data_IF_081776544715
#
_entry.id   IF_081776544715
#
_cell.length_a   1.000
_cell.length_b   1.000
_cell.length_c   1.000
_cell.angle_alpha   90.00
_cell.angle_beta   90.00
_cell.angle_gamma   90.00
#
_symmetry.space_group_name_H-M   'P 1'
#
loop_
_entity.id
_entity.type
_entity.pdbx_description
1 polymer ?
#
# COMPACT_ATOMS: atom_id res chain seq x y z
N UNK A 1 70.44 -19.63 9.48
CA UNK A 1 69.66 -18.64 8.94
C UNK A 1 68.66 -18.40 7.89
N UNK A 2 67.82 -18.64 8.81
CA UNK A 2 66.38 -18.60 7.83
C UNK A 2 65.41 -17.36 8.08
N UNK A 3 64.93 -17.04 7.15
CA UNK A 3 63.75 -16.07 6.76
C UNK A 3 62.98 -15.95 5.33
N UNK A 4 62.08 -16.31 5.06
CA UNK A 4 60.83 -15.33 5.65
C UNK A 4 59.78 -16.58 5.37
N UNK A 5 59.00 -16.53 6.51
CA UNK A 5 57.76 -16.93 6.75
C UNK A 5 56.99 -16.86 5.68
N UNK A 6 56.08 -17.61 4.89
CA UNK A 6 54.50 -17.08 3.87
C UNK A 6 53.63 -17.22 5.38
N UNK A 7 53.38 -15.31 5.14
CA UNK A 7 51.75 -14.76 5.65
C UNK A 7 50.83 -15.67 4.90
N UNK A 8 50.04 -16.73 5.89
CA UNK A 8 48.70 -16.72 5.41
C UNK A 8 47.78 -15.68 5.69
N UNK A 9 47.89 -15.64 4.01
CA UNK A 9 46.51 -14.99 3.50
C UNK A 9 45.28 -15.58 4.51
N UNK A 10 44.83 -14.82 4.91
CA UNK A 10 43.32 -14.94 5.93
C UNK A 10 42.21 -14.53 5.11
N UNK A 11 41.88 -15.75 4.64
CA UNK A 11 40.28 -15.77 3.85
C UNK A 11 39.15 -14.64 4.75
N UNK A 12 40.00 -13.58 4.53
CA UNK A 12 38.61 -12.47 5.24
C UNK A 12 37.70 -12.90 4.15
N UNK A 13 36.59 -13.85 4.87
CA UNK A 13 35.53 -13.57 4.75
C UNK A 13 34.64 -12.47 4.71
N UNK A 14 33.57 -12.18 4.14
CA UNK A 14 32.51 -11.27 4.25
C UNK A 14 32.65 -10.55 5.59
N UNK A 15 32.59 -9.24 5.90
CA UNK A 15 32.25 -8.73 7.09
C UNK A 15 30.75 -9.14 7.78
N UNK A 16 30.39 -9.35 8.74
CA UNK A 16 29.16 -9.42 9.47
C UNK A 16 29.00 -8.18 8.92
N UNK A 17 26.87 -8.77 9.22
CA UNK A 17 26.23 -7.53 8.73
C UNK A 17 26.10 -6.26 9.80
N UNK A 18 26.68 -6.29 10.69
CA UNK A 18 26.75 -5.10 12.29
C UNK A 18 27.98 -4.38 11.37
N UNK A 19 29.37 -5.09 11.46
CA UNK A 19 30.67 -4.28 10.40
C UNK A 19 30.53 -3.83 9.31
N UNK A 20 29.88 -4.74 8.26
CA UNK A 20 28.80 -3.76 7.07
C UNK A 20 28.64 -2.25 7.61
N UNK A 21 27.93 -2.42 7.66
CA UNK A 21 26.80 -1.33 8.29
C UNK A 21 28.03 0.26 9.09
N UNK A 22 28.94 -0.31 10.26
CA UNK A 22 29.70 0.26 10.47
C UNK A 22 30.67 0.84 9.54
N UNK A 23 31.41 0.17 8.57
CA UNK A 23 31.91 0.66 7.56
C UNK A 23 31.57 1.74 6.40
N UNK A 24 29.97 1.11 6.37
CA UNK A 24 29.21 2.29 5.34
C UNK A 24 28.70 3.23 6.23
N UNK A 25 28.42 3.50 7.26
CA UNK A 25 28.52 4.68 8.04
C UNK A 25 30.00 5.64 8.44
N UNK A 26 31.33 5.13 8.30
CA UNK A 26 32.42 5.62 8.56
C UNK A 26 32.45 6.24 6.85
N UNK A 27 31.82 5.72 6.00
CA UNK A 27 32.62 5.99 4.61
C UNK A 27 31.67 7.20 4.54
N UNK A 28 30.17 7.11 4.83
CA UNK A 28 29.15 8.11 5.12
C UNK A 28 29.75 9.44 5.58
N UNK A 29 29.87 9.10 6.98
CA UNK A 29 30.73 10.39 7.73
C UNK A 29 32.01 11.00 7.14
N UNK A 30 32.69 9.93 6.35
CA UNK A 30 33.93 10.96 5.75
C UNK A 30 33.70 11.55 4.60
N UNK A 31 32.69 11.14 3.68
CA UNK A 31 32.27 12.05 2.78
C UNK A 31 31.49 13.02 2.58
N UNK A 32 30.58 12.35 3.93
CA UNK A 32 29.42 14.04 4.40
C UNK A 32 28.41 13.29 3.18
N UNK A 33 27.92 12.20 3.31
CA UNK A 33 26.74 11.43 2.33
C UNK A 33 25.94 10.66 2.53
N UNK A 34 25.33 11.54 4.29
CA UNK A 34 24.35 10.45 5.20
C UNK A 34 23.13 10.58 4.31
N UNK A 35 22.41 11.75 3.98
CA UNK A 35 21.28 11.69 2.89
C UNK A 35 21.23 10.56 1.98
N UNK A 36 21.90 10.93 1.35
CA UNK A 36 22.67 9.86 0.15
C UNK A 36 22.68 8.17 0.69
N UNK A 37 23.22 7.74 1.92
CA UNK A 37 23.41 6.83 2.35
C UNK A 37 21.83 6.28 2.61
N UNK A 38 20.77 7.47 3.50
CA UNK A 38 19.48 6.76 3.88
C UNK A 38 18.93 6.64 2.71
N UNK A 39 19.26 7.03 1.57
CA UNK A 39 18.54 7.08 0.55
C UNK A 39 18.60 5.60 0.21
N UNK A 40 20.08 5.32 -0.42
CA UNK A 40 20.46 4.21 -0.89
C UNK A 40 19.72 2.90 -0.35
N UNK A 41 19.91 2.80 1.20
CA UNK A 41 19.56 1.84 2.08
C UNK A 41 18.26 1.53 1.77
N UNK A 42 17.20 2.71 1.50
CA UNK A 42 15.70 2.71 0.97
C UNK A 42 15.20 2.12 -0.34
N UNK A 43 16.38 2.45 -1.20
CA UNK A 43 16.47 2.10 -2.36
C UNK A 43 16.68 0.55 -2.62
N UNK A 44 17.67 0.24 -1.89
CA UNK A 44 18.04 -1.18 -2.07
C UNK A 44 17.26 -2.37 -1.74
N UNK A 45 16.40 -1.84 -0.93
CA UNK A 45 15.01 -2.73 -0.18
C UNK A 45 14.11 -3.06 -1.79
N UNK A 46 14.43 -2.74 -2.72
CA UNK A 46 13.74 -2.54 -3.81
C UNK A 46 14.55 -3.43 -4.97
N UNK A 47 15.25 -3.57 -4.48
CA UNK A 47 16.29 -4.95 -5.40
C UNK A 47 15.52 -6.19 -6.10
N UNK A 48 14.84 -6.59 -4.63
CA UNK A 48 14.32 -8.22 -5.05
C UNK A 48 13.18 -8.39 -5.58
N UNK A 49 12.33 -6.66 -6.02
CA UNK A 49 11.52 -6.45 -6.77
C UNK A 49 11.59 -5.70 -7.96
N UNK A 50 12.69 -5.85 -7.66
CA UNK A 50 13.35 -5.47 -9.59
C UNK A 50 13.48 -7.00 -10.76
N UNK A 51 13.83 -7.88 -10.66
CA UNK A 51 13.91 -9.03 -10.41
C UNK A 51 14.35 -9.17 -11.56
N UNK A 52 15.84 -8.22 -11.92
CA UNK A 52 16.97 -8.37 -12.72
C UNK A 52 17.19 -7.10 -13.83
N UNK A 53 16.04 -6.68 -13.42
CA UNK A 53 15.91 -5.18 -14.39
C UNK A 53 16.94 -4.27 -14.00
N UNK A 54 17.36 -3.54 -15.24
CA UNK A 54 18.34 -2.22 -14.81
C UNK A 54 17.25 -1.09 -14.18
N UNK A 55 18.47 -1.15 -13.09
CA UNK A 55 18.04 0.67 -12.51
C UNK A 55 18.96 1.88 -13.31
N UNK A 56 18.11 2.44 -13.54
CA UNK A 56 18.97 4.15 -14.06
C UNK A 56 18.84 4.55 -12.51
N UNK A 57 19.81 4.73 -11.68
CA UNK A 57 20.19 5.75 -10.66
C UNK A 57 20.63 7.39 -11.06
N UNK A 58 20.03 8.35 -10.51
CA UNK A 58 20.22 9.72 -10.81
C UNK A 58 21.73 9.74 -10.70
N UNK A 59 22.07 10.30 -11.95
CA UNK A 59 23.60 10.91 -12.51
C UNK A 59 24.24 11.48 -10.62
N UNK A 60 25.72 11.40 -10.37
CA UNK A 60 26.06 12.17 -9.12
C UNK A 60 25.96 13.74 -9.47
N UNK A 61 25.82 14.27 -9.09
CA UNK A 61 25.86 15.70 -9.35
C UNK A 61 27.22 16.41 -8.22
N UNK A 62 28.01 16.24 -8.60
CA UNK A 62 29.00 16.67 -7.48
C UNK A 62 29.05 18.02 -7.18
N UNK A 63 27.92 18.09 -5.90
CA UNK A 63 27.73 19.45 -5.19
C UNK A 63 28.82 19.68 -4.40
N UNK A 64 30.02 20.66 -5.29
CA UNK A 64 30.83 21.64 -4.55
C UNK A 64 30.03 22.23 -3.10
N UNK A 65 30.00 21.69 -2.25
CA UNK A 65 29.26 22.67 -1.19
C UNK A 65 30.64 22.16 0.16
N UNK A 66 31.49 23.14 0.05
CA UNK A 66 32.42 23.85 1.27
C UNK A 66 31.28 25.00 2.26
N UNK A 67 31.15 23.76 3.01
CA UNK A 67 30.23 24.62 4.01
C UNK A 67 29.99 24.14 5.52
N UNK A 68 29.98 24.45 6.60
CA UNK A 68 30.03 23.79 7.87
C UNK A 68 28.41 23.60 8.13
N UNK A 69 28.51 22.11 8.01
CA UNK A 69 27.03 21.48 8.10
C UNK A 69 27.08 20.55 9.64
N UNK A 70 26.33 21.72 10.41
CA UNK A 70 25.57 21.19 11.65
C UNK A 70 25.22 19.47 12.01
N UNK A 71 25.19 18.63 10.64
CA UNK A 71 24.63 17.51 10.69
C UNK A 71 25.46 16.38 10.93
N UNK A 72 26.94 16.90 11.43
CA UNK A 72 27.61 15.69 11.37
C UNK A 72 27.60 14.64 12.89
N UNK A 73 27.08 15.36 14.05
CA UNK A 73 26.10 14.64 15.46
C UNK A 73 25.08 14.06 15.18
N UNK A 74 24.33 14.60 14.38
CA UNK A 74 22.93 14.13 14.27
C UNK A 74 23.13 12.60 12.94
N UNK A 75 24.26 12.81 12.63
CA UNK A 75 24.58 11.23 11.50
C UNK A 75 25.04 9.99 12.24
N UNK A 76 25.70 10.24 13.46
CA UNK A 76 26.29 8.68 13.48
C UNK A 76 24.85 7.89 14.51
N UNK A 77 23.99 8.97 14.98
CA UNK A 77 22.54 8.25 15.22
C UNK A 77 21.78 7.90 13.99
N UNK A 78 21.57 8.66 12.88
CA UNK A 78 20.80 7.65 12.12
C UNK A 78 21.34 6.06 11.85
N UNK A 79 22.59 6.14 11.48
CA UNK A 79 22.88 5.04 11.21
C UNK A 79 22.43 3.69 12.58
N UNK A 80 22.79 4.46 13.90
CA UNK A 80 22.47 3.64 15.02
C UNK A 80 21.17 2.75 14.99
N UNK A 81 20.21 3.99 14.40
CA UNK A 81 18.61 4.17 13.98
C UNK A 81 18.08 2.29 13.47
N UNK A 82 19.31 2.97 11.80
CA UNK A 82 19.16 1.98 10.78
C UNK A 82 19.56 0.74 11.27
N UNK A 83 20.66 0.21 12.07
CA UNK A 83 20.98 -0.93 12.78
C UNK A 83 19.92 -1.56 13.67
N UNK A 84 19.40 -0.62 14.42
CA UNK A 84 17.88 -1.34 15.27
C UNK A 84 16.63 -1.58 14.47
N UNK A 85 16.56 -0.69 13.22
CA UNK A 85 15.48 -1.37 12.09
C UNK A 85 16.03 -2.47 11.31
N UNK A 86 17.38 -2.64 11.19
CA UNK A 86 17.73 -3.25 9.85
C UNK A 86 17.07 -4.72 9.51
N UNK A 87 17.10 -5.67 10.57
CA UNK A 87 15.90 -6.62 10.78
C UNK A 87 14.79 -6.40 9.57
N UNK A 88 13.93 -5.40 10.10
CA UNK A 88 12.59 -4.74 9.75
C UNK A 88 13.02 -4.37 8.07
N UNK A 89 13.99 -3.81 7.52
CA UNK A 89 14.06 -3.31 6.68
C UNK A 89 14.27 -4.62 5.53
N UNK A 90 15.52 -5.36 5.85
CA UNK A 90 14.98 -6.56 5.05
C UNK A 90 13.98 -7.56 5.30
N UNK A 91 12.93 -7.55 6.08
CA UNK A 91 12.20 -8.75 5.89
C UNK A 91 10.84 -7.83 4.93
N UNK A 92 10.97 -6.73 5.05
CA UNK A 92 10.16 -5.80 3.75
C UNK A 92 10.46 -5.97 2.40
N UNK A 93 12.06 -5.77 1.97
CA UNK A 93 12.47 -6.40 1.08
C UNK A 93 12.42 -7.43 0.44
N UNK A 94 12.31 -8.28 1.57
CA UNK A 94 12.05 -10.23 1.18
C UNK A 94 10.34 -10.15 1.07
N UNK A 95 9.44 -9.08 1.68
CA UNK A 95 8.36 -9.36 1.06
C UNK A 95 7.59 -8.36 -0.36
N UNK A 96 7.94 -8.97 -1.55
CA UNK A 96 7.81 -7.92 -2.55
C UNK A 96 6.23 -7.70 -2.55
N UNK A 97 5.34 -8.34 -2.48
CA UNK A 97 4.01 -8.13 -2.24
C UNK A 97 3.19 -7.15 -1.06
N UNK A 98 4.38 -7.20 -0.59
CA UNK A 98 3.91 -6.57 1.02
C UNK A 98 4.22 -5.05 0.26
N UNK A 99 5.29 -4.96 -0.21
CA UNK A 99 6.01 -3.58 -0.70
C UNK A 99 5.46 -2.76 -1.68
N UNK A 100 4.31 -3.26 -2.47
CA UNK A 100 3.52 -3.09 -3.52
C UNK A 100 2.20 -2.78 -2.59
N UNK A 101 1.92 -3.75 -1.63
CA UNK A 101 0.77 -3.20 -1.20
C UNK A 101 0.63 -2.02 -0.14
N UNK A 102 2.25 -1.71 0.26
CA UNK A 102 2.27 -0.14 1.52
C UNK A 102 2.03 0.62 0.27
N UNK A 103 2.68 0.86 -0.71
CA UNK A 103 2.63 2.34 -1.29
C UNK A 103 1.19 2.16 -2.20
N UNK A 104 0.19 1.06 -2.00
CA UNK A 104 -0.94 1.48 -2.84
C UNK A 104 -1.53 1.81 -1.80
N UNK A 105 -1.16 1.56 -0.39
CA UNK A 105 -1.99 2.12 0.82
C UNK A 105 -1.81 3.54 1.06
N UNK A 106 -1.10 4.11 0.77
CA UNK A 106 -1.10 5.98 0.42
C UNK A 106 -2.33 6.20 -0.09
N UNK A 107 -3.26 5.90 -1.31
CA UNK A 107 -3.98 5.86 -2.00
C UNK A 107 -5.95 5.57 -1.04
N UNK A 108 -5.35 4.60 -0.10
CA UNK A 108 -6.52 4.27 0.22
C UNK A 108 -7.02 4.93 1.60
N UNK A 109 -8.60 4.94 1.34
CA UNK A 109 -9.36 6.00 2.31
C UNK A 109 -10.73 4.34 3.02
N UNK A 110 -10.80 4.15 4.14
CA UNK A 110 -11.53 2.98 4.59
C UNK A 110 -13.00 3.49 4.33
N UNK A 111 -13.03 4.73 4.36
CA UNK A 111 -14.19 5.00 4.26
C UNK A 111 -15.12 5.11 3.17
N UNK A 112 -14.48 5.38 1.67
CA UNK A 112 -14.74 5.46 0.46
C UNK A 112 -15.43 3.65 0.22
N UNK A 113 -16.80 3.92 -0.13
CA UNK A 113 -17.25 3.16 -0.89
C UNK A 113 -16.42 2.39 -2.55
N UNK A 114 -16.73 1.37 -2.38
CA UNK A 114 -16.34 0.78 -3.93
C UNK A 114 -16.44 1.43 -4.99
N UNK A 115 -17.77 1.76 -5.57
CA UNK A 115 -18.44 2.32 -6.34
C UNK A 115 -18.38 4.51 -6.23
N UNK A 116 -17.16 4.93 -5.29
CA UNK A 116 -16.79 6.10 -5.09
C UNK A 116 -15.57 6.03 -5.45
N UNK A 117 -14.51 4.77 -5.58
CA UNK A 117 -13.16 5.19 -5.63
C UNK A 117 -12.76 5.70 -6.38
N UNK A 118 -13.06 5.77 -7.98
CA UNK A 118 -13.03 6.87 -9.08
C UNK A 118 -13.24 8.40 -8.59
N UNK A 119 -14.23 8.60 -7.99
CA UNK A 119 -14.24 10.13 -7.33
C UNK A 119 -13.48 10.07 -6.25
N UNK A 120 -12.52 9.48 -5.07
CA UNK A 120 -11.81 9.64 -3.97
C UNK A 120 -10.81 9.31 -5.37
N UNK A 121 -10.39 8.98 -6.45
CA UNK A 121 -8.56 9.00 -6.61
C UNK A 121 -8.29 10.02 -7.80
N UNK A 122 -9.32 10.47 -8.61
CA UNK A 122 -9.56 10.81 -9.68
C UNK A 122 -8.40 12.96 -9.54
N UNK A 123 -9.05 13.48 -8.12
CA UNK A 123 -8.25 14.53 -7.29
C UNK A 123 -6.97 14.72 -6.98
N UNK A 124 -6.82 13.30 -6.77
CA UNK A 124 -5.60 12.75 -5.84
C UNK A 124 -4.59 12.50 -7.38
N UNK A 125 -4.97 12.33 -8.42
CA UNK A 125 -4.17 12.24 -9.77
C UNK A 125 -4.11 13.16 -10.67
N UNK A 126 -4.86 14.39 -10.29
CA UNK A 126 -5.39 15.41 -10.77
C UNK A 126 -3.49 16.89 -10.22
N UNK A 127 -3.36 16.25 -8.84
CA UNK A 127 -1.98 16.54 -8.43
C UNK A 127 -1.31 15.79 -8.87
N UNK A 128 -1.08 14.52 -8.78
CA UNK A 128 0.25 13.69 -8.71
C UNK A 128 0.94 13.81 -10.07
N UNK A 129 -0.20 13.48 -11.11
CA UNK A 129 0.12 13.23 -12.54
C UNK A 129 1.30 14.36 -13.05
N UNK A 130 1.02 15.65 -12.81
CA UNK A 130 1.96 16.86 -13.63
C UNK A 130 3.18 16.65 -12.76
N UNK A 131 3.28 16.32 -11.42
CA UNK A 131 4.36 16.13 -11.21
C UNK A 131 5.12 14.94 -11.58
N UNK A 132 4.56 13.66 -11.89
CA UNK A 132 4.80 12.59 -12.18
C UNK A 132 5.65 13.05 -13.79
N UNK A 133 5.43 13.98 -14.78
CA UNK A 133 4.91 13.94 -16.01
C UNK A 133 5.74 14.98 -16.15
N UNK A 134 5.89 16.19 -15.21
CA UNK A 134 6.96 16.88 -15.40
C UNK A 134 8.51 16.39 -14.39
N UNK A 135 8.96 15.65 -14.34
CA UNK A 135 10.03 15.04 -13.70
C UNK A 135 10.27 15.91 -12.74
N UNK A 136 9.13 15.75 -11.51
CA UNK A 136 9.68 16.48 -10.01
C UNK A 136 9.75 15.68 -9.03
N UNK A 137 10.60 14.82 -9.07
CA UNK A 137 10.77 13.33 -7.93
C UNK A 137 10.99 13.74 -6.67
N UNK A 138 11.34 15.24 -6.31
CA UNK A 138 11.42 15.76 -4.81
C UNK A 138 9.91 16.35 -4.54
N UNK A 139 9.19 17.19 -5.54
CA UNK A 139 7.99 17.27 -4.74
C UNK A 139 7.00 16.57 -4.70
N UNK A 140 7.50 15.20 -5.53
CA UNK A 140 6.35 13.48 -5.65
C UNK A 140 6.49 13.05 -4.25
N UNK A 141 7.87 13.19 -3.69
CA UNK A 141 8.14 12.27 -2.69
C UNK A 141 7.72 13.16 -1.46
N UNK A 142 7.65 14.60 -1.27
CA UNK A 142 6.94 15.29 -0.29
C UNK A 142 5.57 15.21 -0.12
N UNK A 143 4.76 15.15 -1.25
CA UNK A 143 3.39 14.89 -1.67
C UNK A 143 3.01 13.85 -1.01
N UNK A 144 3.74 12.41 -1.39
CA UNK A 144 2.81 11.24 -1.12
C UNK A 144 3.93 11.30 0.24
N UNK A 145 4.92 11.38 0.79
CA UNK A 145 5.53 11.40 2.03
C UNK A 145 4.38 12.14 3.37
N UNK A 146 3.81 13.31 2.67
CA UNK A 146 2.57 14.36 3.43
C UNK A 146 1.40 13.57 3.62
N UNK A 147 0.83 12.62 2.57
CA UNK A 147 -0.07 11.84 2.32
C UNK A 147 -0.11 10.42 3.20
N UNK A 148 1.14 9.79 3.51
CA UNK A 148 1.49 8.53 4.62
C UNK A 148 2.67 8.93 5.19
N UNK A 149 3.00 9.39 5.92
CA UNK A 149 4.58 9.91 6.86
C UNK A 149 5.52 8.54 6.75
N UNK A 150 4.78 6.99 7.46
CA UNK A 150 5.01 5.93 7.24
C UNK A 150 5.44 5.52 6.44
N UNK A 151 5.20 5.62 5.21
CA UNK A 151 5.98 5.48 3.88
C UNK A 151 6.46 6.39 2.83
N UNK A 152 7.01 7.10 3.76
CA UNK A 152 7.81 8.40 3.22
C UNK A 152 9.30 8.28 2.50
N UNK A 153 9.51 7.08 3.63
CA UNK A 153 10.96 6.53 3.06
C UNK A 153 10.64 5.09 2.11
N UNK A 154 9.62 4.74 1.94
CA UNK A 154 9.40 3.78 0.90
C UNK A 154 8.99 4.38 -0.46
N UNK A 155 8.32 5.53 -0.37
CA UNK A 155 8.00 6.60 -1.45
C UNK A 155 9.63 7.04 -2.02
N UNK A 156 10.31 7.12 -1.26
CA UNK A 156 12.01 7.88 -1.72
C UNK A 156 12.16 6.98 -2.47
N UNK A 157 12.97 6.16 -1.87
CA UNK A 157 13.41 4.40 -2.25
C UNK A 157 12.78 4.26 -4.48
N UNK A 158 11.40 3.79 -3.97
CA UNK A 158 10.74 3.88 -5.36
C UNK A 158 10.56 4.50 -6.52
N UNK A 159 10.84 6.26 -5.96
CA UNK A 159 11.09 7.05 -6.62
C UNK A 159 12.40 6.84 -7.26
N UNK A 160 13.30 6.69 -6.60
CA UNK A 160 14.98 6.83 -7.05
C UNK A 160 14.87 5.26 -7.39
N UNK A 161 14.62 4.47 -7.44
CA UNK A 161 14.54 3.07 -8.55
C UNK A 161 13.80 2.95 -9.92
N UNK A 162 12.66 4.19 -10.10
CA UNK A 162 11.89 4.61 -10.95
C UNK A 162 10.54 3.48 -11.07
N UNK A 163 10.28 3.02 -9.80
CA UNK A 163 9.19 2.42 -9.53
C UNK A 163 7.79 3.41 -9.30
N UNK A 164 7.82 4.70 -8.70
CA UNK A 164 6.74 5.17 -8.86
C UNK A 164 5.77 5.60 -9.68
N UNK A 165 6.28 5.56 -10.74
CA UNK A 165 5.57 5.44 -11.94
C UNK A 165 4.18 4.36 -12.41
N UNK A 166 5.36 3.37 -12.45
CA UNK A 166 4.34 2.16 -12.78
C UNK A 166 3.63 1.65 -11.52
N UNK A 167 3.69 2.31 -10.64
CA UNK A 167 2.60 2.01 -9.12
C UNK A 167 1.51 2.99 -9.16
N UNK A 168 1.70 4.01 -9.64
CA UNK A 168 0.72 5.27 -9.67
C UNK A 168 -0.17 5.08 -10.76
N UNK A 169 0.65 4.27 -12.19
CA UNK A 169 -0.30 3.71 -13.12
C UNK A 169 -1.30 2.73 -12.80
N UNK A 170 -1.02 1.45 -11.95
CA UNK A 170 -1.38 0.33 -11.70
C UNK A 170 -2.46 0.94 -11.23
N UNK A 171 -2.59 2.03 -9.64
CA UNK A 171 -3.96 2.15 -8.53
C UNK A 171 -4.56 3.12 -9.99
N UNK A 172 -4.67 4.03 -10.69
CA UNK A 172 -5.04 4.14 -11.36
C UNK A 172 -6.48 3.19 -12.14
N UNK A 173 -5.98 2.55 -12.37
CA UNK A 173 -6.83 1.00 -13.43
C UNK A 173 -7.17 0.20 -12.40
N UNK A 174 -7.07 0.38 -11.27
CA UNK A 174 -7.83 -0.34 -9.86
C UNK A 174 -7.14 -1.59 -9.84
N UNK A 175 -5.68 -1.62 -10.20
CA UNK A 175 -4.67 -2.63 -9.66
C UNK A 175 -4.07 -2.60 -8.48
N UNK A 176 -4.73 -2.31 -7.66
CA UNK A 176 -4.19 -2.44 -6.11
C UNK A 176 -3.93 -3.58 -5.38
N UNK A 177 -2.37 -3.74 -4.64
CA UNK A 177 -2.22 -4.68 -4.40
C UNK A 177 -2.70 -5.14 -2.67
N UNK A 178 -3.17 -5.53 -2.06
CA UNK A 178 -3.56 -5.61 -0.84
C UNK A 178 -3.02 -7.07 0.07
N UNK A 179 -2.23 -6.82 1.05
CA UNK A 179 -1.58 -7.39 2.13
C UNK A 179 -1.56 -7.43 3.83
N UNK A 180 -2.30 -8.15 4.05
CA UNK A 180 -2.47 -7.37 6.21
C UNK A 180 -1.47 -7.57 6.30
N UNK A 181 -0.48 -8.76 6.53
CA UNK A 181 0.77 -8.68 7.32
C UNK A 181 1.42 -7.30 7.52
N UNK A 182 1.84 -6.95 6.19
CA UNK A 182 2.17 -5.79 5.80
C UNK A 182 2.10 -4.69 6.27
N UNK A 183 0.20 -4.75 6.16
CA UNK A 183 -0.55 -3.38 6.51
C UNK A 183 -0.22 -3.79 8.42
N UNK A 184 -0.61 -4.73 8.75
CA UNK A 184 -0.27 -4.71 10.62
C UNK A 184 0.83 -4.47 10.61
N UNK A 185 1.86 -5.11 10.31
CA UNK A 185 3.84 -4.42 10.76
C UNK A 185 3.75 -3.07 11.14
N UNK A 186 3.06 -2.32 9.74
CA UNK A 186 3.79 -1.04 9.67
C UNK A 186 2.76 0.06 10.36
N UNK A 187 1.59 -0.89 10.89
CA UNK A 187 0.71 0.05 11.29
C UNK A 187 -0.05 1.00 10.32
N UNK A 188 -0.41 0.73 9.11
CA UNK A 188 -0.89 1.28 7.94
C UNK A 188 -2.20 0.32 7.81
N UNK A 189 -3.50 1.40 7.31
CA UNK A 189 -4.74 1.02 6.78
C UNK A 189 -4.59 0.53 5.27
N UNK A 190 -4.87 -0.75 4.97
CA UNK A 190 -5.11 -1.28 3.40
C UNK A 190 -6.45 -1.90 2.86
N UNK A 191 -7.28 -2.37 3.73
CA UNK A 191 -8.37 -3.14 3.37
C UNK A 191 -9.82 -2.66 4.00
N UNK A 192 -10.85 -2.51 4.17
CA UNK A 192 -11.59 -2.51 5.08
C UNK A 192 -11.98 -3.27 5.75
N UNK A 193 -11.62 -4.94 5.49
CA UNK A 193 -11.14 -5.84 6.37
C UNK A 193 -11.03 -5.76 7.52
N UNK A 194 -9.67 -4.47 7.86
CA UNK A 194 -8.81 -4.81 9.01
C UNK A 194 -9.30 -3.33 9.75
N UNK A 195 -10.89 -2.94 9.20
CA UNK A 195 -11.27 -1.75 9.94
C UNK A 195 -12.09 -2.36 11.06
N UNK A 196 -12.71 -1.93 12.76
CA UNK A 196 -13.60 -2.45 13.63
C UNK A 196 -14.53 -2.23 12.82
N UNK A 197 -15.44 -3.54 13.79
CA UNK A 197 -16.65 -3.63 12.89
C UNK A 197 -17.66 -2.63 13.42
N UNK A 198 -18.79 -2.77 12.85
CA UNK A 198 -19.92 -1.73 12.94
C UNK A 198 -20.89 -2.12 13.71
N UNK A 199 -21.67 -1.24 14.48
CA UNK A 199 -22.73 -1.61 14.85
C UNK A 199 -24.28 -2.27 14.34
N UNK A 200 -24.75 -3.88 14.68
CA UNK A 200 -25.57 -4.34 14.02
C UNK A 200 -27.05 -3.71 14.69
N UNK A 201 -28.47 -4.07 13.76
CA UNK A 201 -29.90 -3.61 14.68
C UNK A 201 -30.33 -5.35 14.72
N UNK A 202 -29.80 -6.20 14.69
CA UNK A 202 -30.19 -7.36 14.71
C UNK A 202 -31.17 -7.97 12.87
N UNK A 203 -31.52 -7.21 12.30
CA UNK A 203 -32.15 -7.09 11.24
C UNK A 203 -31.49 -6.97 9.82
N UNK A 204 -30.23 -6.24 9.77
CA UNK A 204 -29.42 -5.66 8.82
C UNK A 204 -28.01 -5.70 8.36
N UNK A 205 -27.70 -6.71 8.10
CA UNK A 205 -26.33 -6.14 8.21
C UNK A 205 -25.07 -5.59 7.42
N UNK A 206 -24.66 -4.47 7.91
CA UNK A 206 -23.46 -3.98 6.78
C UNK A 206 -22.73 -5.00 6.14
N UNK A 207 -22.73 -4.57 4.63
CA UNK A 207 -21.72 -5.20 3.89
C UNK A 207 -20.41 -5.73 4.28
N UNK A 208 -19.98 -4.65 4.40
CA UNK A 208 -18.57 -4.48 4.77
C UNK A 208 -18.29 -5.79 5.80
N UNK A 209 -19.17 -5.56 6.94
CA UNK A 209 -19.47 -6.59 8.60
C UNK A 209 -20.15 -7.84 8.13
N UNK A 210 -20.53 -8.10 6.83
CA UNK A 210 -21.10 -9.64 6.54
C UNK A 210 -19.58 -9.99 5.87
N UNK A 211 -18.81 -9.25 4.77
CA UNK A 211 -17.66 -9.33 4.73
C UNK A 211 -16.59 -9.84 5.29
N UNK A 212 -16.35 -8.83 6.55
CA UNK A 212 -15.39 -9.53 7.14
C UNK A 212 -15.80 -10.37 8.23
N UNK A 213 -16.83 -11.09 8.42
CA UNK A 213 -17.58 -11.89 9.41
C UNK A 213 -17.01 -13.90 7.73
N UNK A 214 -17.21 -13.57 6.85
CA UNK A 214 -17.26 -14.50 5.94
C UNK A 214 -16.09 -14.60 6.13
N UNK A 215 -14.83 -13.76 5.85
CA UNK A 215 -13.45 -13.85 6.09
C UNK A 215 -12.91 -14.49 7.26
N UNK A 216 -13.07 -14.01 8.21
CA UNK A 216 -12.75 -14.44 9.53
C UNK A 216 -13.34 -15.94 9.78
N UNK A 217 -14.43 -16.34 9.46
CA UNK A 217 -15.03 -17.48 9.86
C UNK A 217 -14.51 -18.60 8.86
N UNK A 218 -14.08 -18.20 7.36
CA UNK A 218 -13.67 -18.82 6.54
C UNK A 218 -14.83 -19.83 5.99
N UNK A 219 -15.96 -19.52 6.12
CA UNK A 219 -17.40 -20.47 5.64
C UNK A 219 -17.24 -20.22 4.25
N UNK A 220 -17.56 -21.35 3.50
CA UNK A 220 -18.20 -21.63 2.35
C UNK A 220 -17.29 -21.07 1.36
N UNK A 221 -16.44 -20.86 1.32
CA UNK A 221 -14.83 -20.42 0.17
C UNK A 221 -14.41 -19.69 0.39
N UNK A 222 -14.94 -18.85 1.42
CA UNK A 222 -14.25 -17.31 1.81
C UNK A 222 -13.30 -17.50 2.32
N UNK A 223 -12.14 -18.66 2.17
CA UNK A 223 -10.54 -19.03 2.49
C UNK A 223 -9.86 -17.65 2.16
N UNK A 224 -10.15 -16.87 1.27
CA UNK A 224 -8.87 -15.97 0.85
C UNK A 224 -9.87 -14.61 0.87
N UNK A 225 -9.08 -13.36 1.34
CA UNK A 225 -9.57 -12.05 1.66
C UNK A 225 -10.08 -10.62 0.00
N UNK A 226 -11.32 -10.59 0.19
CA UNK A 226 -11.46 -9.86 -0.83
C UNK A 226 -10.18 -8.95 -1.05
N UNK A 227 -9.66 -9.28 -3.17
CA UNK A 227 -8.61 -8.72 -3.77
C UNK A 227 -8.45 -7.28 -3.80
N UNK A 228 -10.01 -6.44 -3.80
CA UNK A 228 -10.44 -5.20 -3.55
C UNK A 228 -10.23 -4.89 -2.54
N UNK A 229 -9.43 -3.60 -1.73
CA UNK A 229 -9.32 -2.79 -0.38
C UNK A 229 -10.93 -2.29 0.00
N UNK A 230 -11.57 -2.07 -1.11
CA UNK A 230 -12.70 -0.64 -0.83
C UNK A 230 -14.26 -1.39 -0.33
N UNK A 231 -14.56 -1.07 0.94
CA UNK A 231 -15.62 -1.49 1.29
C UNK A 231 -17.09 -1.60 0.50
N UNK A 232 -17.57 -2.94 -0.15
CA UNK A 232 -19.04 -2.38 -0.01
C UNK A 232 -20.08 -1.50 0.19
N UNK A 233 -20.68 -0.72 -0.79
CA UNK A 233 -21.82 -0.15 0.16
C UNK A 233 -23.17 -0.81 0.09
N UNK A 234 -24.29 -0.19 0.96
CA UNK A 234 -25.19 -0.89 1.01
C UNK A 234 -25.37 -2.08 2.67
N UNK A 235 -26.40 -2.55 2.86
CA UNK A 235 -26.63 -3.65 3.62
C UNK A 235 -27.28 -4.92 3.11
N UNK A 236 -27.09 -6.05 3.78
CA UNK A 236 -28.06 -7.38 3.53
C UNK A 236 -28.56 -7.63 5.01
N UNK A 237 -29.69 -8.08 4.49
CA UNK A 237 -30.86 -8.50 5.53
C UNK A 237 -30.14 -9.55 6.24
N UNK A 238 -30.47 -9.53 7.45
CA UNK A 238 -29.72 -11.08 8.16
C UNK A 238 -29.87 -12.04 8.03
N UNK A 239 -31.19 -12.35 7.53
CA UNK A 239 -31.85 -13.65 7.21
C UNK A 239 -31.37 -14.22 5.31
N UNK A 240 -30.76 -13.56 4.76
CA UNK A 240 -30.45 -13.42 3.30
C UNK A 240 -28.84 -13.75 3.35
N UNK A 241 -28.00 -13.79 5.09
CA UNK A 241 -26.86 -13.86 4.70
C UNK A 241 -26.37 -15.45 5.28
N UNK A 242 -25.23 -15.60 4.96
CA UNK A 242 -24.43 -16.57 5.18
C UNK A 242 -24.98 -17.36 7.16
N UNK A 243 -25.46 -18.38 7.15
CA UNK A 243 -25.80 -19.08 8.36
C UNK A 243 -24.83 -18.84 9.10
N UNK A 244 -23.12 -19.13 9.27
CA UNK A 244 -22.13 -18.45 9.92
C UNK A 244 -22.23 -16.80 10.44
N UNK A 245 -22.42 -15.98 9.65
CA UNK A 245 -22.99 -14.36 9.78
C UNK A 245 -23.83 -14.04 9.97
N UNK A 246 -24.91 -15.11 10.50
CA UNK A 246 -26.15 -15.01 11.65
C UNK A 246 -25.58 -15.31 12.76
N UNK A 247 -25.06 -16.12 12.73
CA UNK A 247 -24.53 -16.56 14.02
C UNK A 247 -23.90 -15.65 15.10
N UNK A 248 -22.68 -14.99 14.46
CA UNK A 248 -21.79 -14.05 14.73
C UNK A 248 -22.03 -12.21 14.62
N UNK A 249 -23.27 -12.30 13.90
CA UNK A 249 -23.66 -11.08 13.74
C UNK A 249 -23.67 -9.96 14.76
N UNK A 250 -24.04 -10.72 16.35
CA UNK A 250 -24.19 -10.25 17.40
C UNK A 250 -23.04 -10.27 17.77
N UNK A 251 -22.18 -10.82 17.93
CA UNK A 251 -20.76 -10.49 18.71
C UNK A 251 -19.83 -9.78 18.92
N UNK A 252 -19.76 -8.35 18.10
CA UNK A 252 -19.17 -7.50 17.64
C UNK A 252 -17.86 -7.28 18.61
N UNK A 253 -17.25 -8.87 18.39
CA UNK A 253 -15.85 -8.77 18.46
C UNK A 253 -14.52 -9.38 17.71
N UNK A 254 -15.48 -9.90 16.34
CA UNK A 254 -14.66 -10.47 15.64
C UNK A 254 -14.30 -9.42 14.40
N UNK A 255 -12.93 -9.30 14.77
CA UNK A 255 -12.02 -7.92 14.23
C UNK A 255 -10.28 -8.88 14.16
N UNK A 256 -9.18 -8.73 13.08
CA UNK A 256 -8.55 -8.69 13.03
C UNK A 256 -7.07 -7.80 13.68
N UNK A 257 -6.61 -8.40 14.58
CA UNK A 257 -5.54 -7.60 15.63
C UNK A 257 -4.00 -7.97 15.32
N UNK A 258 -3.71 -7.35 15.09
CA UNK A 258 -1.80 -8.13 14.66
C UNK A 258 -1.52 -8.05 16.03
N UNK A 259 -0.94 -9.28 16.50
CA UNK A 259 -0.84 -10.08 18.31
C UNK A 259 1.04 -9.74 18.20
N UNK A 260 1.85 -10.64 17.51
CA UNK A 260 2.80 -10.84 17.39
C UNK A 260 3.62 -11.02 15.94
N UNK A 261 5.05 -11.34 15.48
CA UNK A 261 5.90 -11.58 14.59
C UNK A 261 6.35 -12.54 15.36
N UNK A 262 6.78 -13.79 14.58
CA UNK A 262 8.21 -14.60 14.70
C UNK A 262 8.81 -15.29 13.92
N UNK A 263 10.52 -15.32 14.31
CA UNK A 263 11.44 -15.61 13.70
C UNK A 263 12.24 -16.66 14.21
N UNK A 264 11.47 -18.05 12.99
CA UNK A 264 11.98 -19.18 12.95
C UNK A 264 13.35 -19.29 13.21
N UNK A 265 14.60 -19.13 13.70
CA UNK A 265 15.87 -19.81 13.60
C UNK A 265 16.18 -20.83 13.06
N UNK A 266 17.47 -20.99 12.60
CA UNK A 266 18.11 -22.58 12.15
C UNK A 266 18.28 -23.45 13.57
N UNK A 267 18.51 -22.84 14.81
CA UNK A 267 18.35 -23.85 15.43
C UNK A 267 17.20 -24.11 16.29
N UNK A 268 15.98 -23.86 15.36
CA UNK A 268 14.71 -24.47 15.94
C UNK A 268 14.00 -23.46 16.80
N UNK A 269 14.93 -22.40 18.07
CA UNK A 269 13.99 -21.24 18.45
C UNK A 269 13.50 -20.28 17.61
N UNK A 270 11.86 -20.18 18.61
CA UNK A 270 11.67 -18.85 17.90
C UNK A 270 11.85 -17.42 18.67
N UNK A 271 12.03 -16.92 18.12
CA UNK A 271 11.95 -15.30 18.52
C UNK A 271 10.83 -14.51 18.10
N UNK A 272 10.06 -13.91 19.50
CA UNK A 272 8.69 -13.01 19.21
C UNK A 272 9.21 -11.88 19.21
N UNK A 273 8.41 -10.61 17.97
CA UNK A 273 9.01 -9.46 17.95
C UNK A 273 7.31 -9.17 18.06
N UNK A 274 7.16 -8.03 19.08
CA UNK A 274 6.02 -7.35 18.82
C UNK A 274 5.54 -5.92 17.65
N UNK A 275 6.59 -6.17 16.59
CA UNK A 275 6.60 -4.95 15.35
C UNK A 275 7.10 -3.21 15.87
N UNK A 276 6.70 -2.88 14.51
CA UNK A 276 6.79 -1.70 15.62
C UNK A 276 5.84 -0.95 16.20
N UNK A 277 6.19 -0.61 17.67
CA UNK A 277 5.10 -0.03 18.69
C UNK A 277 4.73 1.25 18.13
N UNK A 278 2.97 1.25 17.53
CA UNK A 278 2.54 2.75 17.62
C UNK A 278 2.48 3.86 17.84
N UNK A 279 3.42 3.46 19.35
CA UNK A 279 3.82 4.67 20.45
C UNK A 279 5.27 4.97 20.51
N UNK A 280 6.31 4.29 19.38
CA UNK A 280 7.53 4.83 19.07
C UNK A 280 8.02 5.85 17.97
N UNK A 281 6.65 6.36 17.14
CA UNK A 281 6.92 7.28 16.53
C UNK A 281 6.42 8.20 17.23
N UNK A 282 6.71 8.50 18.38
CA UNK A 282 6.32 9.70 18.93
C UNK A 282 6.50 11.33 17.79
N UNK A 283 5.03 11.39 17.97
CA UNK A 283 4.62 12.89 18.67
C UNK A 283 5.05 14.15 18.36
N UNK A 284 6.21 14.33 16.49
CA UNK A 284 6.94 15.16 16.03
C UNK A 284 6.75 15.21 15.17
N UNK A 285 6.42 14.56 13.90
CA UNK A 285 6.18 15.04 12.59
C UNK A 285 5.34 15.81 12.35
N UNK A 286 5.34 17.39 12.50
CA UNK A 286 5.16 18.46 11.84
C UNK A 286 3.65 18.29 11.43
N UNK A 287 3.01 17.85 12.52
CA UNK A 287 1.37 18.55 12.73
C UNK A 287 1.48 20.26 12.60
N UNK A 288 2.03 21.02 11.37
CA UNK A 288 1.95 21.93 11.31
C UNK A 288 0.45 22.18 10.45
N UNK A 289 -0.45 22.56 11.17
CA UNK A 289 -1.59 22.51 10.11
C UNK A 289 -1.58 23.64 9.47
N UNK A 290 -0.75 23.96 8.83
CA UNK A 290 -0.41 25.32 7.91
C UNK A 290 -2.03 25.04 6.97
N UNK A 291 -3.24 26.64 7.87
CA UNK A 291 -4.14 26.52 7.33
C UNK A 291 -4.03 27.30 5.88
N UNK A 292 -3.23 26.69 4.95
CA UNK A 292 -3.51 27.83 3.64
C UNK A 292 -4.57 27.16 3.28
N UNK A 293 -5.42 28.11 2.60
CA UNK A 293 -7.09 28.20 2.45
C UNK A 293 -6.58 28.06 0.85
N UNK A 294 -5.91 27.37 0.48
CA UNK A 294 -5.62 26.76 -0.87
C UNK A 294 -7.45 26.01 -1.28
N UNK A 295 -7.98 26.86 -1.91
CA UNK A 295 -9.35 26.21 -2.60
C UNK A 295 -8.40 25.91 -4.00
N UNK A 296 -9.19 24.38 -4.24
CA UNK A 296 -8.35 23.73 -5.51
C UNK A 296 -8.76 24.42 -6.59
N UNK A 297 -8.23 24.90 -7.21
CA UNK A 297 -8.72 25.56 -8.37
C UNK A 297 -9.05 24.13 -9.55
N UNK A 298 -10.82 24.28 -9.65
CA UNK A 298 -10.90 23.36 -10.51
C UNK A 298 -10.31 23.39 -11.90
N UNK A 299 -9.63 23.00 -12.00
CA UNK A 299 -8.62 22.34 -13.00
C UNK A 299 -9.63 21.50 -13.77
N UNK A 300 -10.71 21.86 -14.45
CA UNK A 300 -11.51 20.88 -15.50
C UNK A 300 -10.43 20.18 -16.50
N UNK A 301 -9.88 18.93 -15.61
CA UNK A 301 -8.94 17.80 -15.95
C UNK A 301 -9.77 16.81 -15.77
N UNK A 302 -10.22 16.44 -17.17
CA UNK A 302 -11.36 15.05 -17.65
C UNK A 302 -10.48 14.06 -16.97
N UNK A 303 -10.17 14.13 -16.03
CA UNK A 303 -10.08 12.57 -15.43
C UNK A 303 -11.41 11.98 -14.65
N UNK A 304 -12.31 11.37 -15.84
CA UNK A 304 -13.67 10.85 -15.64
C UNK A 304 -13.41 9.28 -15.98
N UNK A 305 -12.48 8.61 -15.52
CA UNK A 305 -12.41 7.38 -15.58
C UNK A 305 -12.85 6.83 -14.33
N UNK A 306 -14.38 5.91 -14.62
CA UNK A 306 -14.95 5.61 -13.69
C UNK A 306 -14.21 3.63 -13.66
N UNK A 307 -12.99 3.24 -13.92
CA UNK A 307 -12.46 2.12 -13.95
C UNK A 307 -12.21 1.65 -12.74
N UNK A 308 -11.49 2.53 -12.04
CA UNK A 308 -11.06 2.04 -10.66
C UNK A 308 -12.32 1.80 -9.92
N UNK A 309 -13.76 2.34 -9.87
CA UNK A 309 -14.61 2.45 -9.29
C UNK A 309 -15.63 1.06 -9.73
N UNK A 310 -15.64 0.91 -10.95
CA UNK A 310 -16.15 -0.29 -11.88
C UNK A 310 -15.37 -1.84 -11.33
N UNK A 311 -14.11 -1.91 -11.28
CA UNK A 311 -13.04 -2.89 -11.01
C UNK A 311 -13.36 -3.37 -9.29
N UNK A 312 -13.21 -1.85 -8.61
CA UNK A 312 -13.40 -2.32 -7.11
C UNK A 312 -15.07 -2.56 -6.94
N UNK A 313 -15.68 -2.32 -7.51
CA UNK A 313 -17.51 -2.89 -7.42
C UNK A 313 -17.72 -4.20 -7.72
N UNK A 314 -17.08 -4.61 -9.17
CA UNK A 314 -17.14 -5.74 -9.88
C UNK A 314 -16.51 -7.03 -9.06
N UNK A 315 -15.41 -6.34 -8.81
CA UNK A 315 -14.51 -7.27 -8.31
C UNK A 315 -15.22 -7.41 -5.97
N UNK A 316 -15.56 -6.56 -5.48
CA UNK A 316 -16.09 -7.02 -3.95
C UNK A 316 -17.37 -7.72 -4.05
N UNK A 317 -18.55 -7.85 -5.28
CA UNK A 317 -19.58 -7.97 -5.31
C UNK A 317 -19.57 -9.08 -5.58
N UNK A 318 -18.75 -9.68 -6.79
CA UNK A 318 -18.58 -10.71 -6.88
C UNK A 318 -17.97 -11.98 -5.84
N UNK A 319 -16.94 -11.44 -5.00
CA UNK A 319 -15.87 -12.07 -4.06
C UNK A 319 -17.35 -12.42 -3.26
N UNK A 320 -18.39 -10.96 -2.70
CA UNK A 320 -19.39 -11.27 -1.36
C UNK A 320 -20.25 -12.56 -2.17
N UNK A 321 -20.96 -12.45 -3.59
CA UNK A 321 -21.62 -13.06 -3.65
C UNK A 321 -21.11 -14.01 -4.42
N UNK A 322 -19.73 -14.96 -4.32
CA UNK A 322 -19.06 -15.82 -5.17
C UNK A 322 -20.38 -17.60 -5.12
N UNK A 323 -20.59 -17.73 -4.35
CA UNK A 323 -21.64 -18.64 -3.92
C UNK A 323 -23.33 -18.53 -4.50
N UNK A 324 -23.70 -17.03 -4.85
CA UNK A 324 -24.71 -16.74 -5.40
C UNK A 324 -25.21 -15.54 -4.39
N UNK A 325 -26.23 -14.77 -5.20
CA UNK A 325 -26.88 -13.55 -4.26
C UNK A 325 -28.33 -14.25 -3.85
N UNK A 326 -29.30 -13.41 -2.82
CA UNK A 326 -30.69 -13.23 -2.71
C UNK A 326 -31.39 -12.80 -4.24
N UNK A 327 -32.49 -12.95 -3.52
CA UNK A 327 -34.07 -12.48 -5.23
C UNK A 327 -33.62 -10.77 -4.30
N UNK A 328 -33.79 -10.23 -3.30
CA UNK A 328 -33.43 -8.68 -3.50
C UNK A 328 -32.65 -8.28 -3.93
N UNK A 329 -31.31 -8.61 -3.87
CA UNK A 329 -30.04 -8.16 -4.55
C UNK A 329 -29.91 -8.53 -5.67
N UNK A 330 -30.88 -9.14 -6.46
CA UNK A 330 -31.28 -8.49 -8.25
C UNK A 330 -31.04 -8.06 -8.71
N UNK A 331 -31.32 -6.47 -8.71
CA UNK A 331 -31.22 -5.37 -8.69
C UNK A 331 -30.30 -4.33 -8.58
N UNK A 332 -28.92 -5.25 -7.74
CA UNK A 332 -27.60 -5.21 -7.89
C UNK A 332 -26.82 -5.69 -8.76
N UNK A 333 -26.76 -7.00 -9.11
CA UNK A 333 -26.08 -7.97 -10.02
C UNK A 333 -26.74 -7.59 -11.10
N UNK A 334 -27.44 -6.86 -11.46
CA UNK A 334 -28.21 -6.38 -13.03
C UNK A 334 -27.57 -5.16 -13.35
N UNK A 335 -26.52 -4.62 -12.60
CA UNK A 335 -26.02 -3.27 -12.96
C UNK A 335 -24.84 -3.45 -13.92
N UNK A 336 -24.52 -2.31 -15.22
CA UNK A 336 -23.49 -3.07 -16.07
C UNK A 336 -22.43 -3.26 -15.45
N UNK A 337 -21.75 -2.61 -14.34
CA UNK A 337 -20.67 -3.56 -13.71
C UNK A 337 -20.41 -4.36 -12.98
N UNK A 338 -21.34 -4.88 -12.84
CA UNK A 338 -21.42 -6.53 -12.34
C UNK A 338 -21.89 -7.33 -13.01
N UNK A 339 -22.78 -7.02 -13.70
CA UNK A 339 -23.59 -7.99 -14.85
C UNK A 339 -22.87 -8.57 -15.89
N UNK A 340 -22.16 -9.78 -15.91
CA UNK A 340 -21.86 -10.37 -16.49
C UNK A 340 -21.89 -11.50 -17.56
N UNK A 341 -23.36 -11.62 -17.48
CA UNK A 341 -24.20 -12.54 -17.53
C UNK A 341 -24.47 -12.35 -19.64
N UNK A 342 -24.21 -10.74 -19.94
CA UNK A 342 -24.67 -10.92 -21.07
C UNK A 342 -23.36 -10.24 -21.87
N UNK A 343 -21.92 -10.35 -21.47
CA UNK A 343 -20.64 -10.43 -22.22
C UNK A 343 -20.36 -11.42 -23.61
N UNK A 344 -21.42 -11.57 -24.78
CA UNK A 344 -20.33 -12.98 -25.25
C UNK A 344 -19.53 -12.66 -25.80
N UNK A 345 -18.36 -13.86 -25.68
CA UNK A 345 -16.89 -13.39 -25.46
C UNK A 345 -17.06 -13.26 -27.04
N UNK A 346 -16.28 -12.15 -27.19
CA UNK A 346 -16.07 -11.63 -28.60
C UNK A 346 -14.20 -10.91 -28.66
N UNK A 347 -13.54 -11.68 -28.70
CA UNK A 347 -12.16 -12.11 -28.54
C UNK A 347 -11.69 -10.25 -28.59
N UNK A 348 -11.24 -9.72 -27.43
CA UNK A 348 -10.79 -8.04 -27.70
C UNK A 348 -9.42 -7.96 -27.90
N UNK A 349 -8.65 -8.04 -29.12
CA UNK A 349 -7.63 -7.42 -29.85
C UNK A 349 -7.13 -6.25 -29.36
N UNK A 350 -6.07 -6.54 -28.38
CA UNK A 350 -5.63 -5.32 -27.49
C UNK A 350 -4.70 -4.68 -28.58
N UNK A 351 -5.56 -3.64 -28.86
CA UNK A 351 -5.37 -2.87 -30.79
C UNK A 351 -5.91 -2.23 -31.22
N UNK A 352 -6.89 -0.85 -31.16
CA UNK A 352 -7.41 0.25 -31.56
C UNK A 352 -7.92 1.28 -30.44
N UNK A 353 -7.46 2.62 -30.58
CA UNK A 353 -7.86 3.44 -30.54
C UNK A 353 -9.19 3.76 -30.76
N UNK A 354 -9.02 5.12 -29.59
CA UNK A 354 -10.47 6.29 -29.84
C UNK A 354 -11.74 5.97 -30.22
N UNK A 355 -12.21 6.10 -29.38
CA UNK A 355 -14.14 6.69 -29.50
C UNK A 355 -15.36 6.68 -28.44
N UNK A 356 -15.64 7.97 -27.96
CA UNK A 356 -17.30 8.05 -26.95
C UNK A 356 -17.23 8.02 -25.83
N UNK A 357 -16.72 8.88 -25.06
CA UNK A 357 -17.15 9.05 -23.52
C UNK A 357 -18.52 9.85 -23.51
N UNK A 358 -20.12 9.07 -23.71
CA UNK A 358 -20.60 10.33 -22.95
C UNK A 358 -22.00 9.43 -23.07
N UNK A 359 -21.82 7.91 -22.46
CA UNK A 359 -22.86 7.32 -21.61
C UNK A 359 -22.93 6.94 -19.92
N UNK A 360 -21.63 7.50 -19.51
CA UNK A 360 -21.41 6.95 -18.18
C UNK A 360 -21.50 7.72 -16.93
N UNK A 361 -21.91 9.26 -17.35
CA UNK A 361 -21.87 9.96 -16.00
C UNK A 361 -23.29 9.56 -15.13
N UNK A 362 -24.84 9.16 -15.66
CA UNK A 362 -25.77 8.77 -15.26
C UNK A 362 -26.05 7.65 -14.04
N UNK A 363 -24.81 7.03 -14.29
CA UNK A 363 -24.69 5.45 -13.60
C UNK A 363 -24.81 5.55 -12.35
N UNK A 364 -23.63 6.18 -11.80
CA UNK A 364 -23.98 6.43 -10.32
C UNK A 364 -24.62 7.15 -9.49
N UNK A 365 -25.40 7.92 -10.08
CA UNK A 365 -26.01 9.08 -9.53
C UNK A 365 -27.28 8.09 -9.36
N UNK A 366 -27.95 7.73 -10.29
CA UNK A 366 -29.32 6.38 -10.52
C UNK A 366 -29.07 5.38 -9.61
N UNK A 367 -27.85 5.07 -9.11
CA UNK A 367 -27.72 3.94 -8.40
C UNK A 367 -27.87 4.03 -7.26
N UNK A 368 -27.49 5.47 -6.39
CA UNK A 368 -27.68 6.41 -5.30
C UNK A 368 -29.08 6.85 -4.68
N UNK A 369 -29.82 6.59 -6.00
CA UNK A 369 -31.21 7.35 -5.86
C UNK A 369 -32.00 5.66 -5.53
N UNK A 370 -31.49 4.39 -5.98
CA UNK A 370 -32.19 3.26 -6.00
C UNK A 370 -31.73 2.64 -4.63
N UNK A 371 -30.59 2.86 -3.73
CA UNK A 371 -30.26 2.46 -2.95
C UNK A 371 -30.89 2.93 -1.68
N UNK A 372 -31.04 3.70 -1.47
CA UNK A 372 -32.01 4.59 -0.39
C UNK A 372 -33.30 4.43 -0.48
#
# INVERSE_FOLDING_TARGET
MGIAGGYPISKEGPPSSGAALEYLARFCSRHRLYGQCSVALVAALYIPLLSGDSISLPVPKLALHYGPSSLSQKSSNLVKEYSDFLSRYMMLSSNVWGMRSLLSSTFFNGEVECNLVSAWLNPIFAVTNPLVQGEKPLTLAKVLGYRQPRLASLWLGAIVVGLANPTIRNIRIGLTATEFNAAAWTGTHQSFITVEPGSNDGQMIRREDECRLLFITACDGYTRPPIHPWKPFGETRLLDAELAVQQHAACRCHCLKYKTWNWNLANGETLEDSGISLMEIGGEFLTQKHKENYYPTQNGSHLFSQVASEAATRGIFGWLRSTGYPANEKPVYRHSWIDIESSDDDDVDINSDSGQEDGCQSSVSQWLSRVN
#
